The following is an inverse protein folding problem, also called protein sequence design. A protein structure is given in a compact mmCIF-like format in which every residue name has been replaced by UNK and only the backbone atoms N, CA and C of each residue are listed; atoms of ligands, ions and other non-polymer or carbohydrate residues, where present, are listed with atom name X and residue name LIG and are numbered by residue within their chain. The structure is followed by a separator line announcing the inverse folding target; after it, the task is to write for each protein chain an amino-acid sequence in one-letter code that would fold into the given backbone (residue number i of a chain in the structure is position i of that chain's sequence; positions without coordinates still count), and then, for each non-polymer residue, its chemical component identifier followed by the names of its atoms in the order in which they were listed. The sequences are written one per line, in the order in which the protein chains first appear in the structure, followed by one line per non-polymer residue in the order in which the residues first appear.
data_IF_153141418910
#
_entry.id   IF_153141418910
#
_cell.length_a   1.000
_cell.length_b   1.000
_cell.length_c   1.000
_cell.angle_alpha   90.00
_cell.angle_beta   90.00
_cell.angle_gamma   90.00
#
_symmetry.space_group_name_H-M   'P 1'
#
loop_
_entity.id
_entity.type
_entity.pdbx_description
1 polymer ?
#
# COMPACT_ATOMS: atom_id res chain seq x y z
N UNK A 1 20.94 -1.53 -6.56
CA UNK A 1 20.29 -0.68 -6.88
C UNK A 1 21.69 0.29 -6.99
N UNK A 2 21.72 1.55 -7.79
CA UNK A 2 22.71 2.56 -8.17
C UNK A 2 24.17 2.41 -7.01
N UNK A 3 24.98 2.33 -7.38
CA UNK A 3 26.27 2.39 -6.56
C UNK A 3 26.30 3.52 -5.74
N UNK A 4 26.32 3.75 -4.67
CA UNK A 4 26.33 5.31 -4.06
C UNK A 4 24.98 5.43 -2.92
N UNK A 5 24.09 4.52 -3.40
CA UNK A 5 22.64 5.06 -3.27
C UNK A 5 22.44 4.67 -1.70
N UNK A 6 22.10 5.66 -0.92
CA UNK A 6 21.80 5.32 0.78
C UNK A 6 20.38 5.18 0.72
N UNK A 7 20.31 3.67 1.15
CA UNK A 7 19.05 3.72 1.78
C UNK A 7 18.83 4.05 2.97
N UNK A 8 17.34 4.46 3.10
CA UNK A 8 17.39 4.74 4.88
C UNK A 8 17.15 3.84 5.78
N UNK A 9 18.14 3.63 6.92
CA UNK A 9 18.04 2.91 8.14
C UNK A 9 16.80 2.10 8.30
N UNK A 10 15.76 2.75 8.56
CA UNK A 10 14.35 2.06 8.83
C UNK A 10 14.02 0.99 7.85
N UNK A 11 14.48 1.80 6.85
CA UNK A 11 13.70 0.73 5.14
C UNK A 11 14.82 -0.48 5.01
N UNK A 12 15.91 -0.56 5.53
CA UNK A 12 16.69 -1.83 5.39
C UNK A 12 16.51 -2.55 6.60
N UNK A 13 15.55 -1.88 7.91
CA UNK A 13 15.52 -3.05 9.17
C UNK A 13 14.35 -3.63 8.94
N UNK A 14 13.33 -2.95 8.00
CA UNK A 14 11.75 -3.62 8.02
C UNK A 14 11.94 -4.52 6.33
N UNK A 15 12.69 -3.94 5.48
CA UNK A 15 13.05 -5.16 4.62
C UNK A 15 13.92 -6.71 5.02
N UNK A 16 14.51 -6.64 5.88
CA UNK A 16 15.56 -7.83 6.60
C UNK A 16 14.36 -8.20 7.48
N UNK A 17 13.62 -7.50 8.40
CA UNK A 17 12.25 -8.45 8.93
C UNK A 17 11.51 -9.13 8.33
N UNK A 18 10.97 -8.29 7.22
CA UNK A 18 10.03 -8.59 6.34
C UNK A 18 10.84 -10.00 5.55
N UNK A 19 12.12 -10.19 5.58
CA UNK A 19 12.84 -11.22 4.76
C UNK A 19 12.97 -12.50 5.94
N UNK A 20 13.27 -12.14 7.19
CA UNK A 20 13.45 -13.27 8.10
C UNK A 20 11.80 -13.80 8.09
N UNK A 21 11.14 -13.44 8.33
CA UNK A 21 9.97 -14.10 8.46
C UNK A 21 8.76 -14.40 7.42
N UNK A 22 8.87 -13.81 6.32
CA UNK A 22 8.27 -14.58 4.87
C UNK A 22 9.11 -15.20 3.89
N UNK A 23 10.50 -15.10 3.80
CA UNK A 23 11.35 -15.33 2.31
C UNK A 23 10.58 -14.97 1.24
N UNK A 24 11.63 -15.23 0.39
CA UNK A 24 11.39 -15.02 -1.30
C UNK A 24 11.24 -13.76 -1.58
N UNK A 25 11.03 -13.69 -2.70
CA UNK A 25 10.54 -12.15 -3.49
C UNK A 25 9.55 -11.25 -2.49
N UNK A 26 9.68 -10.14 -2.25
CA UNK A 26 9.03 -9.35 -1.00
C UNK A 26 8.35 -7.89 -1.87
N UNK A 27 7.62 -7.46 -1.64
CA UNK A 27 7.36 -6.11 -1.53
C UNK A 27 6.94 -5.55 0.04
N UNK A 28 7.75 -4.77 0.74
CA UNK A 28 7.41 -4.03 1.77
C UNK A 28 6.68 -2.80 2.09
N UNK A 29 5.50 -2.53 2.04
CA UNK A 29 4.90 -1.61 2.40
C UNK A 29 4.93 -0.70 3.66
N UNK A 30 5.56 0.56 3.90
CA UNK A 30 5.79 0.98 4.87
C UNK A 30 4.85 2.14 5.17
N UNK A 31 3.60 2.09 5.86
CA UNK A 31 3.11 3.39 6.17
C UNK A 31 3.14 4.43 6.94
N UNK A 32 3.86 5.19 6.47
CA UNK A 32 4.58 6.63 7.67
C UNK A 32 4.09 7.86 7.12
N UNK A 33 4.72 8.76 7.34
CA UNK A 33 4.59 10.25 6.71
C UNK A 33 5.14 10.41 5.04
N UNK A 34 5.44 9.25 4.85
CA UNK A 34 5.76 8.66 3.29
C UNK A 34 5.44 7.30 3.11
N UNK A 35 4.72 6.72 2.06
CA UNK A 35 4.58 5.69 1.88
C UNK A 35 5.90 4.98 0.62
N UNK A 36 6.71 3.66 1.88
CA UNK A 36 7.46 3.23 0.74
C UNK A 36 6.98 1.60 0.33
N UNK A 37 8.00 1.15 -0.60
CA UNK A 37 7.33 0.07 -1.04
C UNK A 37 8.97 -0.40 -1.31
N UNK A 38 9.51 -1.33 -0.51
CA UNK A 38 10.60 -1.81 -0.57
C UNK A 38 10.88 -3.09 -1.18
N UNK A 39 11.77 -3.35 -1.92
CA UNK A 39 11.36 -4.57 -2.79
C UNK A 39 12.48 -5.26 -2.86
N UNK A 40 12.26 -6.94 -2.06
CA UNK A 40 13.70 -7.52 -1.80
C UNK A 40 14.09 -8.92 -2.78
N UNK A 41 14.79 -9.42 -3.19
CA UNK A 41 14.30 -10.53 -4.25
C UNK A 41 14.50 -11.59 -3.55
N UNK A 42 14.45 -13.01 -3.69
CA UNK A 42 14.54 -14.49 -3.43
C UNK A 42 15.64 -14.63 -2.41
N UNK A 43 17.06 -13.92 -2.67
CA UNK A 43 17.87 -14.36 -1.63
C UNK A 43 18.09 -13.03 -0.52
N UNK A 44 17.35 -12.23 -0.38
CA UNK A 44 16.93 -11.50 0.58
C UNK A 44 18.16 -9.79 0.36
N UNK A 45 17.89 -9.51 -0.71
CA UNK A 45 18.60 -9.04 -1.52
C UNK A 45 18.17 -7.33 -1.76
N UNK A 46 18.50 -6.23 -0.96
CA UNK A 46 17.25 -5.02 -1.57
C UNK A 46 17.39 -4.63 -3.03
N UNK A 47 16.38 -4.83 -3.88
CA UNK A 47 16.27 -4.49 -5.21
C UNK A 47 16.47 -2.56 -5.61
N UNK A 48 15.89 -2.17 -4.64
CA UNK A 48 15.25 -0.78 -5.13
C UNK A 48 13.79 -0.78 -3.91
N UNK A 49 12.79 0.24 -4.82
CA UNK A 49 11.65 0.76 -4.31
C UNK A 49 11.17 1.87 -4.81
N UNK A 50 9.28 2.14 -4.36
CA UNK A 50 8.95 3.28 -4.83
C UNK A 50 8.52 4.30 -3.47
N UNK A 51 8.51 5.75 -3.10
CA UNK A 51 8.12 6.23 -2.49
C UNK A 51 7.11 7.27 -2.79
N UNK A 52 5.59 7.03 -2.10
CA UNK A 52 4.80 7.88 -2.61
C UNK A 52 4.46 8.81 -1.13
N UNK A 53 3.59 9.80 -1.39
CA UNK A 53 3.05 10.69 -0.25
C UNK A 53 2.37 9.39 0.70
N UNK A 54 2.40 9.94 2.16
CA UNK A 54 1.65 9.73 3.06
C UNK A 54 0.23 9.79 3.18
N UNK A 55 -0.66 8.96 3.42
CA UNK A 55 -2.31 9.39 3.11
C UNK A 55 -2.23 10.34 4.07
N UNK A 56 -1.92 10.51 5.35
CA UNK A 56 -2.32 11.87 6.50
C UNK A 56 -1.15 13.24 5.37
N UNK A 57 -0.03 13.03 5.14
CA UNK A 57 0.32 14.20 4.59
C UNK A 57 -0.52 14.41 2.91
N UNK A 58 -1.11 14.01 2.31
CA UNK A 58 -1.97 13.86 0.85
C UNK A 58 -3.16 14.34 1.50
N UNK A 59 -3.78 13.96 2.66
CA UNK A 59 -4.81 14.90 3.21
C UNK A 59 -4.69 16.26 3.60
N UNK A 60 -3.22 16.39 4.86
CA UNK A 60 -3.26 17.65 5.07
C UNK A 60 -3.00 18.72 3.86
N UNK A 61 -2.46 18.18 2.56
CA UNK A 61 -1.92 18.69 1.69
C UNK A 61 -3.51 19.66 1.09
N UNK A 62 -4.31 18.71 0.95
CA UNK A 62 -5.79 18.54 0.46
C UNK A 62 -6.64 20.06 1.23
N UNK A 63 -6.27 20.00 2.30
CA UNK A 63 -6.76 20.65 3.49
C UNK A 63 -6.19 22.24 3.32
N UNK A 64 -4.84 22.06 3.35
CA UNK A 64 -4.28 23.41 3.06
C UNK A 64 -4.34 24.12 1.51
N UNK A 65 -4.33 23.38 0.51
CA UNK A 65 -4.85 23.99 -0.54
C UNK A 65 -5.86 24.48 -0.94
N UNK A 66 -6.92 24.09 -0.41
CA UNK A 66 -8.38 23.91 -0.30
C UNK A 66 -8.97 24.83 1.00
N UNK A 67 -8.69 26.32 1.06
CA UNK A 67 -9.09 26.72 2.09
C UNK A 67 -10.26 26.38 2.67
N UNK A 68 -11.46 26.35 2.16
CA UNK A 68 -13.05 25.66 2.05
C UNK A 68 -13.02 24.02 2.68
N UNK A 69 -12.57 23.38 2.37
CA UNK A 69 -12.79 21.92 2.62
C UNK A 69 -12.10 21.75 4.41
N UNK A 70 -12.98 20.83 4.76
CA UNK A 70 -13.01 20.59 6.63
C UNK A 70 -11.61 19.35 6.49
N UNK A 71 -11.40 19.40 7.68
CA UNK A 71 -10.82 18.13 8.14
C UNK A 71 -11.41 16.70 8.58
N UNK A 72 -11.05 15.91 7.56
CA UNK A 72 -11.54 14.68 7.60
C UNK A 72 -10.90 13.43 8.14
N UNK A 73 -11.84 12.67 9.20
CA UNK A 73 -10.95 11.05 9.52
C UNK A 73 -10.36 10.29 8.09
N UNK A 74 -9.38 9.64 8.14
CA UNK A 74 -9.57 8.36 6.92
C UNK A 74 -10.17 7.26 7.39
N UNK A 75 -11.15 6.97 7.13
CA UNK A 75 -12.01 5.66 7.18
C UNK A 75 -12.58 5.45 5.87
N UNK A 76 -13.25 4.01 6.01
CA UNK A 76 -13.59 3.43 4.85
C UNK A 76 -15.53 3.71 4.16
N UNK A 77 -15.10 4.52 3.80
CA UNK A 77 -16.96 5.00 3.39
C UNK A 77 -18.07 4.24 2.90
N UNK A 78 -19.22 4.10 3.56
CA UNK A 78 -19.88 3.43 2.94
C UNK A 78 -20.62 3.38 1.68
N UNK A 79 -19.91 4.61 0.62
CA UNK A 79 -20.80 4.77 -0.30
C UNK A 79 -19.23 5.31 -1.17
N UNK A 80 -19.26 4.89 -2.23
CA UNK A 80 -17.68 5.67 -2.92
C UNK A 80 -18.43 6.97 -3.62
N UNK A 81 -19.22 7.49 -4.34
CA UNK A 81 -20.17 8.69 -4.11
C UNK A 81 -20.74 8.63 -3.00
N UNK A 82 -19.88 10.09 -2.64
CA UNK A 82 -20.44 10.88 -1.65
C UNK A 82 -21.69 11.91 -1.92
N UNK A 83 -22.52 12.17 -0.73
CA UNK A 83 -23.59 13.37 -0.87
C UNK A 83 -23.48 14.54 -0.12
N UNK A 84 -22.26 14.71 0.26
CA UNK A 84 -21.76 16.09 0.72
C UNK A 84 -20.13 16.04 0.74
N UNK A 85 -19.81 17.45 1.05
CA UNK A 85 -17.97 18.02 1.19
C UNK A 85 -17.19 16.77 1.66
N UNK A 86 -17.97 16.38 2.93
CA UNK A 86 -17.05 15.30 3.71
C UNK A 86 -16.67 13.39 3.12
N UNK A 87 -18.43 13.57 3.07
CA UNK A 87 -17.94 12.47 2.25
C UNK A 87 -17.12 12.06 1.17
N UNK A 88 -17.41 13.06 0.26
CA UNK A 88 -16.59 13.36 -0.90
C UNK A 88 -15.29 13.01 -0.61
N UNK A 89 -14.67 13.83 0.07
CA UNK A 89 -12.98 14.03 0.54
C UNK A 89 -13.07 12.62 0.96
N UNK A 90 -13.97 12.37 1.80
CA UNK A 90 -12.93 10.66 2.66
C UNK A 90 -13.27 9.70 1.80
N UNK A 91 -14.36 9.52 0.68
CA UNK A 91 -14.19 8.43 -0.64
C UNK A 91 -12.84 8.97 -1.50
N UNK A 92 -12.92 10.16 -1.34
CA UNK A 92 -11.90 10.44 -2.18
C UNK A 92 -10.17 9.86 -2.04
N UNK A 93 -10.37 10.21 -0.73
CA UNK A 93 -8.63 9.86 0.11
C UNK A 93 -8.54 8.44 0.13
N UNK A 94 -9.80 7.55 0.63
CA UNK A 94 -9.64 6.20 0.91
C UNK A 94 -8.82 5.62 0.11
N UNK A 95 -10.22 5.77 -1.40
CA UNK A 95 -10.39 5.03 -2.27
C UNK A 95 -9.14 5.34 -3.58
N UNK A 96 -9.01 6.37 -3.51
CA UNK A 96 -7.15 7.04 -4.36
C UNK A 96 -6.18 6.79 -3.67
N UNK A 97 -6.05 6.75 -2.21
CA UNK A 97 -4.31 6.08 -1.48
C UNK A 97 -4.78 4.39 -1.41
N UNK A 98 -6.23 3.48 -1.82
CA UNK A 98 -6.03 2.24 -1.68
C UNK A 98 -5.64 1.50 -3.29
N UNK A 99 -5.98 2.72 -4.36
CA UNK A 99 -5.68 2.35 -5.63
C UNK A 99 -4.12 2.69 -6.04
N UNK A 100 -3.64 4.33 -5.23
CA UNK A 100 -2.27 4.11 -5.20
C UNK A 100 -1.46 2.40 -4.70
N UNK A 101 -1.89 2.25 -3.73
CA UNK A 101 -0.91 1.41 -3.00
C UNK A 101 -1.07 -0.15 -3.85
N UNK A 102 -2.25 -0.36 -4.71
CA UNK A 102 -2.96 -1.41 -4.96
C UNK A 102 -2.00 -1.59 -6.59
N UNK A 103 -1.84 -0.33 -7.52
CA UNK A 103 -1.56 0.27 -8.47
C UNK A 103 0.18 -0.33 -8.39
N UNK A 104 0.49 0.37 -7.25
CA UNK A 104 1.98 0.38 -7.52
C UNK A 104 2.58 -1.22 -7.27
N UNK A 105 2.34 -2.07 -6.65
CA UNK A 105 2.32 -3.31 -5.80
C UNK A 105 2.48 -4.12 -7.42
N UNK A 106 1.05 -3.71 -8.13
CA UNK A 106 0.94 -4.76 -9.31
C UNK A 106 2.03 -4.36 -10.19
N UNK A 107 2.66 -2.89 -10.63
CA UNK A 107 3.38 -2.79 -11.18
C UNK A 107 4.24 -3.28 -10.90
N UNK A 108 5.11 -3.42 -9.67
CA UNK A 108 6.82 -3.82 -9.28
C UNK A 108 6.41 -5.39 -9.63
N UNK A 109 5.63 -5.82 -9.44
CA UNK A 109 4.54 -7.67 -9.31
C UNK A 109 4.98 -7.94 -11.10
N UNK A 110 4.30 -7.25 -11.62
CA UNK A 110 4.78 -7.27 -12.99
C UNK A 110 6.10 -7.13 -14.00
N UNK A 111 6.53 -6.09 -13.02
CA UNK A 111 8.28 -5.65 -13.62
C UNK A 111 8.84 -6.54 -13.70
N UNK A 112 8.67 -7.37 -12.15
CA UNK A 112 9.44 -8.10 -11.50
C UNK A 112 9.45 -9.62 -12.39
N UNK A 113 8.20 -10.11 -13.07
CA UNK A 113 7.78 -10.99 -13.78
C UNK A 113 7.96 -12.35 -12.93
N UNK A 114 7.41 -12.49 -11.51
CA UNK A 114 7.39 -13.30 -10.36
C UNK A 114 6.18 -13.12 -9.25
N UNK A 115 5.46 -14.01 -8.89
CA UNK A 115 4.64 -13.96 -8.02
C UNK A 115 5.55 -13.07 -6.50
N UNK A 116 5.20 -11.77 -5.66
CA UNK A 116 5.57 -11.55 -4.85
C UNK A 116 5.01 -11.37 -3.90
N UNK A 117 5.14 -11.46 -2.81
CA UNK A 117 4.86 -11.32 -0.98
C UNK A 117 4.65 -10.10 -0.47
N UNK A 118 3.25 -9.40 -0.36
CA UNK A 118 3.05 -7.84 0.22
C UNK A 118 3.15 -8.21 1.89
N UNK A 119 4.15 -7.30 2.16
CA UNK A 119 3.84 -6.81 3.52
C UNK A 119 3.68 -6.14 3.83
N UNK A 120 2.72 -5.39 4.91
CA UNK A 120 2.78 -4.20 5.32
C UNK A 120 3.50 -3.93 6.50
N UNK A 121 3.65 -2.68 7.12
CA UNK A 121 4.64 -2.42 8.31
C UNK A 121 3.43 -0.70 8.37
N UNK A 122 4.48 -0.28 9.80
CA UNK A 122 4.64 1.28 9.82
C UNK A 122 2.77 1.71 10.74
N UNK A 123 2.21 3.06 10.70
CA UNK A 123 0.94 3.19 11.33
C UNK A 123 -0.63 2.76 10.64
N UNK A 124 -1.19 2.98 11.39
CA UNK A 124 -2.57 2.55 11.25
C UNK A 124 -2.67 3.14 9.50
N UNK A 125 -2.69 2.19 8.68
CA UNK A 125 -3.64 2.00 7.72
C UNK A 125 -4.94 1.80 7.26
N UNK A 126 -6.00 2.45 7.05
CA UNK A 126 -7.37 2.10 7.48
C UNK A 126 -7.56 1.44 6.31
N UNK A 127 -7.27 0.63 5.25
CA UNK A 127 -6.96 -0.66 4.46
C UNK A 127 -6.55 -2.08 4.80
N UNK A 128 -5.68 -2.02 6.44
CA UNK A 128 -5.38 -3.07 6.63
C UNK A 128 -5.27 -3.29 7.96
N UNK A 129 -6.08 -3.94 8.26
CA UNK A 129 -6.66 -3.98 10.25
C UNK A 129 -5.06 -3.97 10.88
N UNK A 130 -4.83 -3.57 11.62
CA UNK A 130 -3.50 -3.84 12.84
C UNK A 130 -3.60 -5.33 13.35
N UNK A 131 -2.63 -5.13 12.31
CA UNK A 131 -1.57 -6.56 12.35
C UNK A 131 -1.08 -7.09 11.39
N UNK A 132 -0.30 -8.45 11.95
CA UNK A 132 1.28 -7.87 10.98
C UNK A 132 0.77 -9.24 9.94
N UNK A 133 -0.33 -9.52 9.43
CA UNK A 133 -0.98 -10.09 8.23
C UNK A 133 -0.38 -9.94 6.81
N UNK A 134 -0.01 -10.75 6.31
CA UNK A 134 0.03 -10.56 4.30
C UNK A 134 -0.98 -9.81 3.90
N UNK A 135 -0.74 -9.15 3.24
CA UNK A 135 -1.98 -8.13 2.35
C UNK A 135 -1.89 -9.31 1.02
N UNK A 136 -1.94 -10.06 1.27
CA UNK A 136 -2.81 -10.73 -0.18
C UNK A 136 -3.62 -10.41 -0.51
N UNK A 137 -4.77 -9.95 -0.03
CA UNK A 137 -5.64 -9.47 -0.41
C UNK A 137 -5.98 -7.87 -1.01
N UNK A 138 -4.63 -6.92 -0.92
CA UNK A 138 -4.57 -5.98 -1.89
C UNK A 138 -4.07 -5.93 -3.66
N UNK A 139 -3.48 -7.19 -3.91
CA UNK A 139 -3.01 -7.40 -4.85
C UNK A 139 -4.38 -8.20 -6.15
N UNK A 140 -5.64 -8.30 -5.45
CA UNK A 140 -6.73 -9.07 -6.27
C UNK A 140 -7.25 -7.63 -6.67
N UNK A 141 -7.26 -7.96 -7.89
CA UNK A 141 -7.97 -6.93 -8.76
C UNK A 141 -10.08 -7.54 -7.99
N UNK A 142 -10.75 -6.27 -8.38
CA UNK A 142 -12.34 -7.38 -7.97
C UNK A 142 -12.82 -8.32 -9.54
N UNK A 143 -12.00 -8.13 -10.67
CA UNK A 143 -12.41 -8.73 -11.12
C UNK A 143 -11.66 -10.14 -11.00
N UNK A 144 -10.69 -10.37 -10.59
CA UNK A 144 -10.26 -11.66 -10.44
C UNK A 144 -11.01 -12.44 -9.18
N UNK A 145 -12.12 -12.08 -8.88
CA UNK A 145 -12.69 -13.22 -8.14
C UNK A 145 -13.64 -13.85 -9.25
N UNK A 146 -13.33 -14.74 -9.30
CA UNK A 146 -13.65 -16.15 -10.54
C UNK A 146 -14.82 -16.86 -9.57
N UNK A 147 -16.06 -16.64 -10.06
CA UNK A 147 -17.28 -17.65 -8.88
C UNK A 147 -16.42 -18.76 -9.10
N UNK A 148 -16.65 -19.09 -7.37
CA UNK A 148 -15.85 -20.46 -6.91
C UNK A 148 -16.71 -21.71 -7.55
N UNK A 149 -16.65 -22.12 -8.84
CA UNK A 149 -16.63 -23.62 -9.64
C UNK A 149 -17.45 -24.26 -8.67
N UNK A 150 -18.79 -24.72 -8.26
CA UNK A 150 -18.79 -26.03 -7.43
C UNK A 150 -18.63 -27.11 -7.95
N UNK A 151 -17.87 -28.06 -7.02
CA UNK A 151 -17.50 -29.24 -7.25
C UNK A 151 -18.26 -30.37 -8.34
N UNK A 152 -19.84 -29.92 -7.66
CA UNK A 152 -20.96 -30.54 -7.86
C UNK A 152 -22.09 -30.19 -8.91
N UNK A 153 -21.02 -30.00 -10.58
CA UNK A 153 -21.74 -30.46 -11.94
C UNK A 153 -21.11 -30.64 -13.15
#
# INVERSE_FOLDING_TARGET
VDPGTQVGPDRLVNTVAGFDLHGGDLIVVDFGTATTFDVVDHDGAYVGGVIAPGVNLSLEALHQAAAALPHVDISKPQRVVGTNTVACMQSGVFWGYMGLVREICARITAERDRPMTIVATGGPCPAVPAGRDVVRRLARRPDDARPDRDPRT
#
